data_IF_758244057467
#
_entry.id   IF_758244057467
#
_cell.length_a   1.000
_cell.length_b   1.000
_cell.length_c   1.000
_cell.angle_alpha   90.00
_cell.angle_beta   90.00
_cell.angle_gamma   90.00
#
_symmetry.space_group_name_H-M   'P 1'
#
loop_
_entity.id
_entity.type
_entity.pdbx_description
1 polymer ?
#
# COMPACT_ATOMS: atom_id res chain seq x y z
N UNK A 1 19.82 5.45 -16.83
CA UNK A 1 20.28 5.63 -15.51
C UNK A 1 19.30 5.56 -14.72
N UNK A 2 19.01 5.08 -13.55
CA UNK A 2 18.05 5.24 -12.60
C UNK A 2 17.08 6.39 -12.66
N UNK A 3 16.03 6.13 -12.73
CA UNK A 3 14.94 7.86 -12.52
C UNK A 3 15.24 8.11 -11.45
N UNK A 4 15.49 9.17 -10.99
CA UNK A 4 15.13 9.93 -9.63
C UNK A 4 13.66 10.50 -9.34
N UNK A 5 14.10 10.12 -7.90
CA UNK A 5 12.12 10.36 -7.90
C UNK A 5 10.98 9.70 -8.38
N UNK A 6 11.31 8.46 -8.78
CA UNK A 6 10.04 8.12 -9.72
C UNK A 6 9.27 7.53 -8.69
N UNK A 7 7.94 7.78 -9.58
CA UNK A 7 6.53 8.11 -9.15
C UNK A 7 5.63 6.64 -8.81
N UNK A 8 4.72 6.99 -7.57
CA UNK A 8 3.72 5.75 -7.83
C UNK A 8 2.71 6.38 -6.92
N UNK A 9 1.83 5.09 -7.41
CA UNK A 9 0.14 5.26 -6.31
C UNK A 9 0.58 4.06 -5.63
N UNK A 10 -0.10 4.13 -4.31
CA UNK A 10 -0.02 3.16 -3.31
C UNK A 10 -1.00 1.80 -3.51
N UNK A 11 -2.35 1.91 -3.48
CA UNK A 11 -2.98 0.62 -4.09
C UNK A 11 -3.99 1.00 -4.67
N UNK A 12 -5.38 1.54 -3.54
CA UNK A 12 -6.46 1.63 -4.13
C UNK A 12 -7.09 2.90 -4.32
N UNK A 13 -8.20 2.71 -5.51
CA UNK A 13 -8.69 4.23 -6.08
C UNK A 13 -10.06 4.13 -5.99
N UNK A 14 -11.05 4.80 -5.74
CA UNK A 14 -12.70 4.82 -5.69
C UNK A 14 -13.17 4.48 -6.75
N UNK A 15 -13.68 2.97 -6.85
CA UNK A 15 -14.76 2.41 -7.62
C UNK A 15 -15.58 3.87 -8.93
N UNK A 16 -15.41 3.89 -9.99
CA UNK A 16 -16.46 4.18 -10.42
C UNK A 16 -18.03 3.70 -10.48
N UNK A 17 -19.24 5.12 -9.67
CA UNK A 17 -20.19 4.66 -9.85
C UNK A 17 -21.08 3.48 -10.21
N UNK A 18 -21.03 3.89 -11.92
CA UNK A 18 -21.50 2.88 -12.73
C UNK A 18 -21.07 1.57 -12.36
N UNK A 19 -19.97 1.37 -12.13
CA UNK A 19 -19.49 -0.03 -11.86
C UNK A 19 -19.98 -0.68 -10.39
N UNK A 20 -20.14 0.15 -9.35
CA UNK A 20 -20.87 -0.08 -8.27
C UNK A 20 -22.29 -0.75 -8.68
N UNK A 21 -23.04 0.06 -9.24
CA UNK A 21 -24.49 -0.27 -9.89
C UNK A 21 -24.48 -1.39 -10.31
N UNK A 22 -23.38 -1.97 -11.31
CA UNK A 22 -24.06 -2.90 -11.99
C UNK A 22 -23.64 -4.37 -11.56
N UNK A 23 -22.10 -4.00 -10.18
CA UNK A 23 -22.40 -5.17 -9.59
C UNK A 23 -23.04 -5.92 -8.81
N UNK A 24 -23.89 -4.53 -7.97
CA UNK A 24 -24.72 -4.64 -6.90
C UNK A 24 -26.10 -5.39 -8.18
N UNK A 25 -26.19 -5.04 -9.21
CA UNK A 25 -27.22 -5.65 -9.43
C UNK A 25 -27.30 -7.16 -9.80
N UNK A 26 -28.34 -7.98 -9.40
CA UNK A 26 -29.00 -9.17 -9.49
C UNK A 26 -29.20 -9.64 -10.83
N UNK A 27 -29.46 -9.08 -11.89
CA UNK A 27 -29.93 -9.11 -12.91
C UNK A 27 -29.11 -9.28 -13.94
N UNK A 28 -27.63 -8.83 -13.65
CA UNK A 28 -26.38 -8.67 -14.52
C UNK A 28 -25.89 -10.28 -14.56
N UNK A 29 -25.14 -10.78 -15.29
CA UNK A 29 -24.38 -11.86 -15.56
C UNK A 29 -23.43 -11.83 -14.48
N UNK A 30 -22.99 -12.68 -13.41
CA UNK A 30 -21.23 -12.87 -13.39
C UNK A 30 -20.50 -12.57 -14.67
N UNK A 31 -20.32 -13.07 -15.81
CA UNK A 31 -19.96 -12.48 -16.86
C UNK A 31 -19.54 -10.94 -17.44
N UNK A 32 -20.80 -10.42 -17.36
CA UNK A 32 -20.86 -9.11 -17.80
C UNK A 32 -20.17 -8.07 -16.26
N UNK A 33 -20.45 -8.45 -15.19
CA UNK A 33 -19.86 -8.32 -14.09
C UNK A 33 -18.54 -7.68 -14.28
N UNK A 34 -17.74 -9.35 -14.17
CA UNK A 34 -16.30 -9.59 -15.07
C UNK A 34 -15.70 -8.45 -15.94
N UNK A 35 -16.45 -8.23 -16.92
CA UNK A 35 -16.09 -7.49 -17.78
C UNK A 35 -16.15 -6.26 -17.39
N UNK A 36 -17.40 -5.28 -16.94
CA UNK A 36 -17.23 -4.37 -15.83
C UNK A 36 -15.91 -3.76 -14.99
N UNK A 37 -15.45 -4.83 -14.04
CA UNK A 37 -14.41 -5.21 -13.37
C UNK A 37 -13.34 -4.50 -14.43
N UNK A 38 -13.23 -5.46 -15.55
CA UNK A 38 -12.06 -5.34 -16.56
C UNK A 38 -11.87 -3.80 -17.15
N UNK A 39 -13.06 -3.51 -17.85
CA UNK A 39 -13.02 -1.88 -18.05
C UNK A 39 -12.42 -1.07 -17.25
N UNK A 40 -13.42 -1.25 -15.88
CA UNK A 40 -12.60 0.00 -15.02
C UNK A 40 -11.29 -0.29 -14.53
N UNK A 41 -10.57 -1.67 -14.22
CA UNK A 41 -8.84 -1.39 -14.30
C UNK A 41 -8.51 -1.29 -15.29
N UNK A 42 -8.84 -1.39 -16.79
CA UNK A 42 -8.42 -0.55 -18.00
C UNK A 42 -8.21 1.25 -17.93
N UNK A 43 -9.45 1.46 -17.90
CA UNK A 43 -9.49 2.68 -17.51
C UNK A 43 -8.51 3.48 -16.44
N UNK A 44 -8.32 2.94 -14.76
CA UNK A 44 -7.55 3.13 -14.18
C UNK A 44 -5.98 3.31 -14.84
N UNK A 45 -5.36 2.02 -15.49
CA UNK A 45 -4.15 2.06 -15.32
C UNK A 45 -4.12 2.77 -16.86
N UNK A 46 -5.30 3.23 -18.09
CA UNK A 46 -4.56 4.00 -18.79
C UNK A 46 -4.77 5.03 -18.39
N UNK A 47 -5.30 5.95 -17.33
CA UNK A 47 -5.11 6.97 -16.62
C UNK A 47 -3.89 7.59 -15.41
N UNK A 48 -3.66 6.26 -15.07
CA UNK A 48 -2.37 6.66 -14.28
C UNK A 48 -1.41 7.09 -14.97
N UNK A 49 -0.73 5.74 -16.48
CA UNK A 49 0.16 6.06 -17.44
C UNK A 49 -0.22 7.34 -18.25
N UNK A 50 -1.27 7.84 -18.69
CA UNK A 50 -1.35 9.27 -19.06
C UNK A 50 -0.79 10.20 -17.69
N UNK A 51 -1.51 10.07 -16.55
CA UNK A 51 -0.89 11.18 -15.32
C UNK A 51 0.45 10.96 -15.20
N UNK A 52 1.49 9.84 -15.68
CA UNK A 52 3.13 9.90 -15.60
C UNK A 52 3.49 9.32 -15.33
N UNK A 53 2.69 8.16 -14.11
CA UNK A 53 3.28 7.13 -12.80
C UNK A 53 4.50 6.43 -13.76
N UNK A 54 5.17 6.35 -13.17
CA UNK A 54 6.52 5.16 -12.99
C UNK A 54 6.28 3.95 -13.08
N UNK A 55 5.54 3.58 -11.41
CA UNK A 55 5.21 2.34 -10.99
C UNK A 55 3.39 2.40 -10.40
N UNK A 56 3.05 1.07 -11.37
CA UNK A 56 1.61 0.89 -10.69
C UNK A 56 0.75 -0.02 -10.81
N UNK A 57 -0.13 -0.14 -10.84
CA UNK A 57 -1.23 -1.32 -10.15
C UNK A 57 -2.49 -0.94 -10.74
N UNK A 58 -3.61 -1.34 -10.70
CA UNK A 58 -5.32 -1.24 -11.03
C UNK A 58 -6.63 -0.36 -10.38
N UNK A 59 -5.68 0.59 -9.55
CA UNK A 59 -6.39 1.33 -8.38
C UNK A 59 -7.32 0.43 -7.22
N UNK A 60 -7.14 -1.20 -7.28
CA UNK A 60 -7.46 -2.25 -7.11
C UNK A 60 -9.35 -2.40 -6.97
N UNK A 61 -9.52 -1.92 -8.40
CA UNK A 61 -10.52 -1.60 -8.82
C UNK A 61 -11.64 -2.66 -8.61
N UNK A 62 -10.69 -3.94 -9.32
CA UNK A 62 -11.54 -5.35 -8.68
C UNK A 62 -11.97 -5.97 -7.72
N UNK A 63 -11.43 -5.68 -6.64
CA UNK A 63 -11.00 -5.95 -5.49
C UNK A 63 -12.61 -5.32 -4.66
N UNK A 64 -13.14 -6.59 -3.68
CA UNK A 64 -14.15 -5.71 -2.90
C UNK A 64 -13.23 -5.04 -1.55
N UNK A 65 -12.60 -5.31 -1.37
CA UNK A 65 -12.48 -4.91 0.12
C UNK A 65 -10.54 -5.38 0.57
N UNK A 66 -9.94 -4.94 1.19
CA UNK A 66 -8.20 -5.37 1.61
C UNK A 66 -8.56 -6.47 2.31
N UNK A 67 -9.15 -6.73 3.51
CA UNK A 67 -9.38 -7.43 4.61
C UNK A 67 -10.43 -8.50 3.81
N UNK A 68 -11.67 -8.12 4.12
CA UNK A 68 -12.74 -9.60 3.47
C UNK A 68 -12.01 -10.10 2.01
N UNK A 69 -11.16 -9.82 1.36
CA UNK A 69 -11.13 -10.17 -0.10
C UNK A 69 -10.39 -11.63 0.15
N UNK A 70 -9.07 -11.41 0.60
CA UNK A 70 -7.97 -12.17 0.94
C UNK A 70 -8.85 -13.61 1.91
N UNK A 71 -9.42 -12.92 3.32
CA UNK A 71 -9.98 -13.97 4.01
C UNK A 71 -10.89 -15.37 3.20
N UNK A 72 -11.48 -14.70 2.47
CA UNK A 72 -12.37 -15.76 1.44
C UNK A 72 -11.47 -16.81 1.16
N UNK A 73 -9.86 -16.76 0.46
CA UNK A 73 -9.39 -17.90 -0.03
C UNK A 73 -8.50 -18.61 1.19
N UNK A 74 -8.56 -18.11 2.64
CA UNK A 74 -7.69 -18.92 3.27
C UNK A 74 -8.55 -19.93 4.23
N UNK A 75 -7.91 -20.86 4.88
CA UNK A 75 -8.80 -22.14 4.95
C UNK A 75 -8.32 -21.55 6.47
N UNK A 76 -9.65 -22.21 7.58
CA UNK A 76 -9.06 -21.88 8.99
C UNK A 76 -9.75 -20.69 9.43
N UNK A 77 -10.77 -19.68 8.33
CA UNK A 77 -11.83 -18.76 8.60
C UNK A 77 -13.21 -18.98 8.59
N UNK A 78 -13.96 -18.84 9.59
CA UNK A 78 -15.17 -18.47 9.59
C UNK A 78 -15.79 -16.80 9.83
N UNK A 79 -16.65 -16.55 8.97
CA UNK A 79 -17.23 -15.11 9.18
C UNK A 79 -18.41 -15.05 10.05
N UNK A 80 -18.12 -14.23 10.66
CA UNK A 80 -19.22 -13.39 11.97
C UNK A 80 -20.16 -12.57 11.70
N UNK A 81 -19.91 -12.25 10.65
CA UNK A 81 -21.10 -11.23 9.83
C UNK A 81 -20.62 -10.05 9.83
N UNK A 82 -21.02 -8.67 10.18
CA UNK A 82 -20.84 -7.38 10.20
C UNK A 82 -20.48 -6.72 11.49
N UNK A 83 -19.25 -6.25 11.57
CA UNK A 83 -19.16 -5.87 12.80
C UNK A 83 -18.91 -4.04 12.91
N UNK A 84 -19.17 -3.56 13.37
CA UNK A 84 -19.11 -1.74 13.32
C UNK A 84 -17.55 -1.57 13.30
N UNK A 85 -16.77 -0.89 13.08
CA UNK A 85 -15.60 -0.21 12.92
C UNK A 85 -15.09 1.06 13.25
N UNK A 86 -15.83 1.74 12.67
CA UNK A 86 -15.77 3.57 12.60
C UNK A 86 -16.41 3.95 12.22
N UNK A 87 -17.04 5.12 13.37
CA UNK A 87 -18.59 6.03 12.63
C UNK A 87 -19.50 4.75 12.63
N UNK A 88 -20.27 4.85 11.33
CA UNK A 88 -21.27 4.16 10.72
C UNK A 88 -20.95 2.67 10.03
N UNK A 89 -19.84 3.11 9.85
CA UNK A 89 -19.20 1.91 8.76
C UNK A 89 -19.00 0.57 9.69
N UNK A 90 -19.76 -0.65 8.69
CA UNK A 90 -19.87 -1.71 9.48
C UNK A 90 -18.75 -2.92 8.11
N UNK A 91 -18.16 -3.81 8.90
CA UNK A 91 -17.50 -4.72 7.85
C UNK A 91 -17.21 -6.07 8.06
N UNK A 92 -17.57 -7.31 7.27
CA UNK A 92 -17.37 -8.09 7.89
C UNK A 92 -16.21 -9.00 7.61
N UNK A 93 -16.51 -9.20 9.10
CA UNK A 93 -15.02 -9.58 10.25
C UNK A 93 -15.37 -11.11 10.09
N UNK A 94 -13.70 -11.98 10.48
CA UNK A 94 -13.97 -13.37 10.39
C UNK A 94 -13.28 -13.71 11.61
N UNK A 95 -13.48 -14.94 12.09
CA UNK A 95 -12.42 -16.06 13.20
C UNK A 95 -11.83 -16.80 12.93
N UNK A 96 -10.47 -16.69 13.04
CA UNK A 96 -9.75 -17.91 12.74
C UNK A 96 -10.04 -19.07 13.80
N UNK A 97 -10.80 -19.91 13.48
CA UNK A 97 -11.02 -21.33 14.10
C UNK A 97 -10.61 -22.21 13.85
N UNK A 98 -9.34 -22.55 13.14
CA UNK A 98 -8.74 -23.50 12.79
C UNK A 98 -7.39 -23.17 12.03
N UNK A 99 -6.17 -24.08 11.86
CA UNK A 99 -5.15 -23.78 11.32
C UNK A 99 -5.16 -22.77 9.93
N UNK A 100 -4.73 -21.84 9.57
CA UNK A 100 -4.52 -21.15 8.34
C UNK A 100 -3.77 -21.75 7.48
N UNK A 101 -4.01 -21.76 6.20
CA UNK A 101 -3.23 -21.94 4.91
C UNK A 101 -4.08 -21.38 3.88
N UNK A 102 -3.36 -21.36 2.86
CA UNK A 102 -3.20 -20.68 1.37
C UNK A 102 -4.79 -21.90 0.64
N UNK A 103 -5.48 -20.83 0.17
CA UNK A 103 -5.98 -21.62 -0.48
C UNK A 103 -5.79 -21.85 -2.61
N UNK A 104 -5.49 -21.03 -3.01
CA UNK A 104 -5.13 -20.53 -3.79
C UNK A 104 -5.13 -19.02 -4.81
N UNK A 105 -4.42 -18.91 -5.11
CA UNK A 105 -3.80 -17.27 -5.80
C UNK A 105 -5.34 -16.65 -6.48
N UNK A 106 -5.75 -16.10 -5.36
CA UNK A 106 -7.11 -15.31 -5.49
C UNK A 106 -6.92 -13.72 -6.57
N UNK A 107 -5.43 -13.21 -6.30
CA UNK A 107 -5.54 -12.29 -7.34
C UNK A 107 -4.49 -12.58 -8.82
N UNK A 108 -4.72 -14.11 -8.98
CA UNK A 108 -3.49 -14.85 -10.78
C UNK A 108 -4.68 -13.60 -12.17
N UNK A 109 -5.75 -14.04 -11.88
CA UNK A 109 -6.65 -13.35 -13.09
C UNK A 109 -7.00 -11.87 -12.82
N UNK A 110 -6.19 -11.10 -11.72
CA UNK A 110 -6.31 -9.89 -11.12
C UNK A 110 -5.17 -9.57 -12.08
N UNK A 111 -3.88 -10.30 -11.58
CA UNK A 111 -2.17 -9.43 -12.22
C UNK A 111 -2.29 -9.89 -13.59
N UNK A 112 -2.69 -11.10 -13.85
CA UNK A 112 -2.77 -11.14 -15.65
C UNK A 112 -3.53 -10.14 -16.33
N UNK A 113 -4.46 -9.37 -16.16
CA UNK A 113 -5.14 -8.72 -17.28
C UNK A 113 -4.49 -7.32 -16.70
N UNK A 114 -3.84 -6.74 -15.96
CA UNK A 114 -3.29 -6.34 -15.81
C UNK A 114 -1.64 -6.10 -16.17
N UNK A 115 -1.11 -6.92 -16.08
CA UNK A 115 0.43 -7.19 -16.46
C UNK A 115 -0.16 -6.95 -18.34
N UNK A 116 -0.87 -7.78 -18.98
CA UNK A 116 -1.42 -7.83 -20.25
C UNK A 116 -2.08 -6.02 -20.61
N UNK A 117 -2.46 -5.38 -19.78
CA UNK A 117 -2.39 -4.19 -20.00
C UNK A 117 -1.90 -2.94 -20.54
N UNK A 118 -0.55 -3.08 -19.32
CA UNK A 118 0.46 -2.08 -19.32
C UNK A 118 1.63 -2.79 -19.32
N UNK A 119 2.77 -1.71 -19.97
CA UNK A 119 4.49 -2.04 -19.68
C UNK A 119 5.29 -1.11 -18.55
N UNK A 120 4.27 -0.52 -18.02
CA UNK A 120 5.07 -0.07 -16.55
C UNK A 120 5.71 -0.78 -15.89
N UNK A 121 6.34 -0.59 -14.53
CA UNK A 121 6.59 -1.72 -13.51
C UNK A 121 5.03 -1.53 -12.69
N UNK A 122 5.13 -3.04 -12.67
CA UNK A 122 4.26 -3.34 -11.89
C UNK A 122 4.01 -3.76 -10.55
N UNK A 123 3.50 -3.11 -9.54
CA UNK A 123 3.19 -3.24 -8.04
C UNK A 123 2.21 -4.03 -7.65
N UNK A 124 2.25 -5.38 -7.22
CA UNK A 124 1.43 -5.79 -6.83
C UNK A 124 0.60 -5.62 -5.13
N UNK A 125 -0.16 -4.60 -4.96
CA UNK A 125 -0.60 -4.73 -4.01
C UNK A 125 -1.20 -6.21 -2.90
N UNK A 126 -0.61 -6.72 -1.32
CA UNK A 126 -1.57 -8.07 -1.34
C UNK A 126 -1.38 -7.25 0.76
N UNK A 127 -2.60 -7.59 0.96
CA UNK A 127 -2.94 -7.53 2.52
C UNK A 127 -1.73 -8.20 3.45
N UNK A 128 -1.32 -7.58 4.14
CA UNK A 128 -0.23 -8.42 4.98
C UNK A 128 -0.51 -9.21 6.38
N UNK A 129 0.51 -10.36 6.65
CA UNK A 129 -0.12 -11.24 7.87
C UNK A 129 -0.30 -10.10 9.31
N UNK A 130 0.29 -9.33 9.42
CA UNK A 130 -0.25 -8.61 10.83
C UNK A 130 -1.55 -8.07 10.57
N UNK A 131 -1.92 -7.60 9.64
CA UNK A 131 -3.35 -6.81 9.29
C UNK A 131 -4.42 -7.66 8.80
N UNK A 132 -4.18 -9.24 9.06
CA UNK A 132 -5.00 -9.95 8.47
C UNK A 132 -5.19 -10.75 10.03
N UNK A 133 -4.45 -10.92 10.74
CA UNK A 133 -4.49 -11.48 12.60
C UNK A 133 -5.39 -10.42 13.34
N UNK A 134 -5.05 -8.91 13.31
CA UNK A 134 -5.33 -7.55 13.98
C UNK A 134 -6.95 -7.64 13.30
N UNK A 135 -7.20 -7.90 12.41
CA UNK A 135 -8.42 -7.19 12.21
C UNK A 135 -10.00 -8.59 12.37
N UNK A 136 -9.04 -9.80 12.48
CA UNK A 136 -9.28 -10.83 12.64
C UNK A 136 -9.98 -11.40 14.12
N UNK A 137 -11.05 -12.36 14.71
CA UNK A 137 -10.78 -12.97 16.01
C UNK A 137 -10.11 -13.77 16.17
N UNK A 138 -9.00 -14.55 17.06
CA UNK A 138 -8.32 -15.06 16.94
C UNK A 138 -9.13 -16.33 18.45
N UNK A 139 -9.58 -17.39 17.52
CA UNK A 139 -9.91 -18.86 18.57
C UNK A 139 -9.29 -19.67 18.54
N UNK A 140 -8.03 -20.21 17.59
CA UNK A 140 -7.78 -21.35 17.69
C UNK A 140 -5.60 -21.09 18.22
N UNK A 141 -5.08 -20.65 18.10
CA UNK A 141 -4.07 -19.91 18.21
C UNK A 141 -3.63 -19.62 19.60
N UNK A 142 -2.68 -19.86 20.15
CA UNK A 142 -2.51 -19.59 22.03
C UNK A 142 -2.15 -17.65 21.85
N UNK A 143 -1.43 -17.60 21.27
CA UNK A 143 -0.79 -16.17 20.81
C UNK A 143 -1.18 -15.20 18.94
N UNK A 144 -1.37 -13.91 19.70
CA UNK A 144 -1.32 -12.95 18.31
C UNK A 144 -0.34 -13.04 17.49
N UNK A 145 1.12 -13.54 18.10
CA UNK A 145 2.41 -13.44 17.46
C UNK A 145 2.40 -15.10 16.73
N UNK A 146 2.20 -15.97 16.95
CA UNK A 146 2.17 -17.62 16.57
C UNK A 146 0.90 -17.39 15.12
N UNK A 147 -0.35 -16.56 15.50
CA UNK A 147 -1.09 -16.36 14.72
C UNK A 147 -0.29 -15.91 13.03
N UNK A 148 0.04 -14.54 13.81
CA UNK A 148 0.29 -13.34 12.73
C UNK A 148 2.01 -14.21 12.03
N UNK A 149 2.08 -15.29 12.61
CA UNK A 149 3.81 -15.87 11.72
C UNK A 149 3.16 -16.85 10.63
N UNK A 150 2.04 -18.03 11.72
CA UNK A 150 1.32 -18.85 10.79
C UNK A 150 1.01 -18.06 9.55
N UNK A 151 -0.05 -17.12 9.62
CA UNK A 151 -0.58 -16.47 8.28
C UNK A 151 0.95 -15.65 7.59
N UNK A 152 1.97 -15.58 7.73
CA UNK A 152 3.33 -14.62 7.05
C UNK A 152 3.77 -16.57 6.37
N UNK A 153 3.88 -17.59 6.78
CA UNK A 153 4.44 -18.72 6.14
C UNK A 153 3.42 -19.39 5.43
N UNK A 154 2.27 -19.26 5.81
CA UNK A 154 1.36 -20.42 5.05
C UNK A 154 0.22 -19.97 4.18
N UNK A 155 -0.04 -18.06 4.19
CA UNK A 155 -1.01 -17.57 3.45
C UNK A 155 -0.29 -16.64 2.81
N UNK A 156 0.66 -15.65 2.90
CA UNK A 156 1.32 -14.72 2.50
C UNK A 156 2.25 -15.01 1.34
N UNK A 157 3.24 -15.86 2.15
CA UNK A 157 4.60 -16.36 1.40
C UNK A 157 4.01 -16.86 0.12
N UNK A 158 3.04 -17.89 0.62
CA UNK A 158 2.51 -19.02 -0.69
C UNK A 158 2.20 -17.77 -2.28
N UNK A 159 1.19 -16.95 -1.61
CA UNK A 159 0.58 -15.94 -2.50
C UNK A 159 1.24 -14.72 -3.58
N UNK A 160 2.43 -14.67 -2.62
CA UNK A 160 3.65 -13.92 -2.87
C UNK A 160 4.50 -14.61 -4.25
N UNK A 161 4.97 -15.97 -3.51
CA UNK A 161 5.53 -17.29 -4.58
C UNK A 161 4.51 -17.51 -5.88
N UNK A 162 3.67 -17.49 -5.80
CA UNK A 162 2.44 -17.68 -7.05
C UNK A 162 2.46 -16.39 -8.18
N UNK A 163 2.15 -15.16 -7.08
CA UNK A 163 2.29 -14.47 -8.15
C UNK A 163 3.60 -13.79 -8.94
N UNK A 164 4.98 -14.46 -8.06
CA UNK A 164 5.82 -14.34 -8.67
C UNK A 164 6.29 -15.03 -9.77
N UNK A 165 5.73 -16.04 -9.71
CA UNK A 165 6.10 -17.43 -10.97
C UNK A 165 5.25 -16.51 -11.76
N UNK A 166 4.49 -16.11 -11.75
CA UNK A 166 3.38 -15.67 -12.61
C UNK A 166 3.92 -14.13 -13.33
N UNK A 167 5.11 -13.67 -12.71
CA UNK A 167 6.07 -13.11 -13.32
C UNK A 167 5.78 -11.39 -12.70
N UNK A 168 5.06 -11.43 -11.81
CA UNK A 168 5.76 -10.18 -10.51
C UNK A 168 6.57 -10.13 -9.93
N UNK A 169 7.24 -8.53 -10.38
CA UNK A 169 8.95 -8.35 -10.23
C UNK A 169 8.70 -7.40 -8.49
N UNK A 170 7.40 -6.83 -8.24
CA UNK A 170 7.34 -5.98 -6.96
C UNK A 170 6.34 -5.97 -5.98
N UNK A 171 6.25 -6.65 -5.09
CA UNK A 171 4.99 -7.31 -4.49
C UNK A 171 5.05 -6.02 -3.08
N UNK A 172 3.98 -5.39 -3.04
CA UNK A 172 3.51 -4.48 -1.47
C UNK A 172 2.87 -5.07 -0.42
N UNK A 173 3.29 -5.20 0.49
CA UNK A 173 2.48 -5.99 1.71
C UNK A 173 1.90 -4.86 2.21
N UNK A 174 0.82 -4.89 2.43
CA UNK A 174 -0.12 -3.59 3.08
C UNK A 174 -0.22 -3.90 4.53
N UNK A 175 -0.32 -3.23 5.53
CA UNK A 175 0.02 -3.31 7.04
C UNK A 175 -0.26 -2.12 7.40
N UNK A 176 -1.51 -1.60 7.51
CA UNK A 176 -2.42 -0.60 7.90
C UNK A 176 -2.64 -0.53 9.64
N UNK A 177 -2.96 -1.76 10.21
CA UNK A 177 -2.70 -2.28 11.58
C UNK A 177 -1.52 -2.10 11.99
N UNK A 178 -0.26 -2.44 11.40
CA UNK A 178 0.54 -2.56 12.05
C UNK A 178 1.73 -1.65 12.83
N UNK A 179 1.40 -0.34 12.85
CA UNK A 179 1.58 1.01 13.36
C UNK A 179 0.96 1.61 14.24
N UNK A 180 -0.14 1.28 14.07
CA UNK A 180 -1.12 1.55 14.99
C UNK A 180 -0.87 0.69 16.81
N UNK A 181 -0.01 -0.37 16.95
CA UNK A 181 0.37 -0.88 17.46
C UNK A 181 1.89 -0.88 18.29
N UNK A 182 2.40 0.65 18.45
CA UNK A 182 3.98 0.44 19.02
C UNK A 182 4.79 -0.85 19.48
N UNK A 183 4.07 -1.20 20.44
CA UNK A 183 4.95 -2.43 21.23
C UNK A 183 4.38 -4.03 20.52
N UNK A 184 4.24 -3.62 19.69
CA UNK A 184 4.09 -4.75 18.80
C UNK A 184 5.23 -5.04 17.22
N UNK A 185 5.85 -4.19 16.98
CA UNK A 185 7.13 -4.00 15.90
C UNK A 185 8.02 -5.13 15.36
N UNK A 186 8.07 -5.71 17.10
CA UNK A 186 9.01 -7.51 16.68
C UNK A 186 7.85 -7.99 16.17
N UNK A 187 6.50 -8.29 16.48
CA UNK A 187 5.67 -9.27 16.01
C UNK A 187 5.65 -8.59 14.64
N UNK A 188 5.47 -7.74 13.86
CA UNK A 188 5.20 -7.22 12.84
C UNK A 188 6.69 -7.08 12.09
N UNK A 189 7.49 -6.89 12.41
CA UNK A 189 9.17 -6.90 11.74
C UNK A 189 9.12 -8.80 11.33
N UNK A 190 9.38 -9.64 11.80
CA UNK A 190 9.65 -10.88 12.09
C UNK A 190 8.44 -11.35 11.10
N UNK A 191 7.25 -11.35 11.22
CA UNK A 191 5.99 -11.20 10.00
C UNK A 191 6.42 -10.91 8.82
N UNK A 192 6.93 -9.63 8.23
CA UNK A 192 7.40 -9.69 7.14
C UNK A 192 8.37 -10.21 6.78
N UNK A 193 9.78 -11.28 7.44
CA UNK A 193 10.85 -11.35 7.23
C UNK A 193 10.29 -12.67 6.83
N UNK A 194 9.14 -13.40 7.52
CA UNK A 194 8.31 -14.82 7.26
C UNK A 194 7.80 -15.13 5.80
N UNK A 195 7.63 -13.51 5.35
CA UNK A 195 6.55 -13.25 3.98
C UNK A 195 7.59 -13.19 3.16
N UNK A 196 9.03 -12.83 3.56
CA UNK A 196 10.04 -12.72 2.18
C UNK A 196 11.02 -13.76 2.27
N UNK A 197 10.92 -14.64 3.08
CA UNK A 197 11.89 -15.93 3.17
C UNK A 197 11.93 -16.55 2.08
N UNK A 198 12.96 -16.66 1.50
CA UNK A 198 12.84 -17.39 0.01
C UNK A 198 12.65 -16.53 -1.40
N UNK A 199 11.79 -15.74 -1.08
CA UNK A 199 11.20 -14.58 -2.20
C UNK A 199 12.57 -14.21 -2.90
N UNK A 200 12.02 -13.97 -4.20
CA UNK A 200 13.05 -13.44 -5.27
C UNK A 200 12.16 -12.47 -6.18
N UNK A 201 12.06 -11.33 -5.17
CA UNK A 201 11.58 -9.94 -5.77
C UNK A 201 11.39 -9.35 -5.02
N UNK A 202 11.38 -7.60 -5.71
CA UNK A 202 11.35 -6.43 -4.47
C UNK A 202 10.12 -6.76 -3.81
N UNK A 203 10.61 -6.36 -2.70
CA UNK A 203 9.30 -6.49 -1.83
C UNK A 203 9.51 -4.83 -1.05
N UNK A 204 8.36 -4.28 -0.89
CA UNK A 204 7.57 -2.90 -0.91
C UNK A 204 7.08 -3.12 0.32
N UNK A 205 6.66 -2.60 1.44
CA UNK A 205 5.90 -2.57 2.80
C UNK A 205 5.43 -1.12 3.06
N UNK A 206 4.23 -1.21 2.63
CA UNK A 206 3.15 0.20 2.99
C UNK A 206 2.42 -0.14 4.41
N UNK A 207 2.76 0.93 5.53
CA UNK A 207 2.41 0.81 6.71
C UNK A 207 2.04 2.32 6.70
N UNK A 208 1.10 2.84 7.37
CA UNK A 208 0.03 3.63 7.63
C UNK A 208 -0.31 4.07 9.12
N UNK A 209 -1.26 5.28 9.47
CA UNK A 209 -1.96 5.11 10.59
C UNK A 209 -0.44 5.26 12.16
N UNK A 210 0.56 6.10 11.66
CA UNK A 210 1.47 5.58 12.56
C UNK A 210 1.21 6.88 13.30
N UNK A 211 0.84 6.37 15.21
CA UNK A 211 0.74 7.55 15.84
C UNK A 211 1.73 7.96 16.95
N UNK A 212 2.57 7.79 16.53
CA UNK A 212 4.05 7.82 16.61
C UNK A 212 5.16 8.13 16.20
N UNK A 213 4.55 8.61 15.18
CA UNK A 213 5.42 9.16 13.61
C UNK A 213 6.77 8.25 13.03
N UNK A 214 6.60 7.03 13.40
CA UNK A 214 7.57 5.59 13.16
C UNK A 214 8.71 5.49 13.83
N UNK A 215 8.50 6.23 14.89
CA UNK A 215 9.24 6.04 16.14
C UNK A 215 9.49 4.39 16.29
N UNK A 216 8.43 3.95 16.76
CA UNK A 216 8.56 2.44 17.37
C UNK A 216 8.95 1.50 16.41
N UNK A 217 8.68 2.03 14.46
CA UNK A 217 8.94 1.24 13.58
C UNK A 217 10.82 1.25 13.18
N UNK A 218 11.40 2.20 13.43
CA UNK A 218 12.17 2.94 12.82
C UNK A 218 13.70 2.07 13.60
N UNK A 219 13.37 1.66 14.59
CA UNK A 219 14.56 0.50 15.14
C UNK A 219 14.75 -0.79 14.66
N UNK A 220 13.56 -1.42 14.00
CA UNK A 220 13.01 -2.47 13.14
C UNK A 220 13.49 -2.36 12.06
N UNK A 221 13.35 -1.47 11.15
CA UNK A 221 13.23 -0.94 9.77
C UNK A 221 14.60 -1.79 8.65
N UNK A 222 15.49 -1.61 9.71
CA UNK A 222 17.02 -2.34 8.92
C UNK A 222 17.45 -3.42 9.18
N UNK A 223 16.31 -4.35 10.19
CA UNK A 223 16.28 -5.89 10.50
C UNK A 223 15.27 -6.66 9.39
N UNK A 224 14.18 -6.14 8.80
CA UNK A 224 13.49 -6.27 8.13
C UNK A 224 13.64 -6.32 6.48
N UNK A 225 13.44 -7.29 6.02
CA UNK A 225 13.67 -7.94 4.75
C UNK A 225 12.65 -7.18 3.61
N UNK A 226 12.87 -6.18 3.76
CA UNK A 226 11.61 -4.81 2.95
C UNK A 226 12.44 -4.08 2.30
N UNK A 227 12.84 -4.20 0.70
CA UNK A 227 13.54 -3.17 0.13
C UNK A 227 12.91 -1.61 -0.20
N UNK A 228 11.60 -1.90 0.19
CA UNK A 228 10.84 -0.39 0.36
C UNK A 228 9.92 -0.03 1.26
N UNK A 229 10.12 0.46 2.14
CA UNK A 229 9.03 1.34 3.24
C UNK A 229 8.48 2.37 2.16
N UNK A 230 6.81 2.00 2.40
CA UNK A 230 5.80 3.37 1.80
C UNK A 230 5.14 3.61 2.99
N UNK A 231 5.45 5.02 3.23
CA UNK A 231 4.93 5.24 4.47
C UNK A 231 4.64 7.04 4.18
N UNK A 232 3.54 6.81 5.03
CA UNK A 232 2.54 8.04 5.43
C UNK A 232 3.33 9.49 6.34
N UNK A 233 3.52 10.86 5.43
CA UNK A 233 4.24 12.19 6.07
C UNK A 233 3.19 13.33 6.10
N UNK A 234 2.86 13.40 4.68
CA UNK A 234 2.22 15.07 4.19
C UNK A 234 1.03 15.26 5.15
N UNK A 235 0.27 14.18 5.46
CA UNK A 235 -1.15 14.59 6.91
C UNK A 235 -0.69 15.08 8.05
N UNK A 236 0.56 15.17 8.39
CA UNK A 236 1.22 16.03 9.44
C UNK A 236 2.10 17.21 9.28
N UNK A 237 2.32 16.93 8.30
CA UNK A 237 3.69 18.13 7.50
C UNK A 237 2.40 19.54 7.52
N UNK A 238 3.28 20.36 7.77
CA UNK A 238 2.55 22.34 7.44
C UNK A 238 2.39 22.29 6.03
N UNK A 239 1.61 23.01 5.27
CA UNK A 239 1.35 23.43 3.87
C UNK A 239 2.22 24.40 4.08
N UNK A 240 2.88 25.43 4.29
CA UNK A 240 3.77 26.18 4.13
C UNK A 240 5.24 25.44 3.04
N UNK A 241 5.55 26.42 2.17
CA UNK A 241 7.02 26.20 1.21
C UNK A 241 8.06 26.34 1.91
N UNK A 242 9.03 25.63 2.16
CA UNK A 242 10.16 25.62 2.27
C UNK A 242 10.89 24.39 2.59
N UNK A 243 12.04 24.31 2.69
CA UNK A 243 12.82 23.15 2.78
C UNK A 243 13.52 23.19 4.05
N UNK A 244 13.03 23.94 5.51
CA UNK A 244 14.05 23.87 6.65
C UNK A 244 12.99 22.42 7.93
N UNK A 245 13.71 22.52 8.88
CA UNK A 245 13.37 21.53 9.66
C UNK A 245 12.29 21.95 10.28
N UNK A 246 12.27 23.05 10.52
CA UNK A 246 10.91 23.83 11.08
C UNK A 246 9.63 23.66 9.88
N UNK A 247 9.77 23.62 8.70
CA UNK A 247 8.24 24.15 8.05
C UNK A 247 7.97 22.39 7.80
N UNK A 248 9.26 21.12 7.48
CA UNK A 248 9.10 20.00 7.15
C UNK A 248 9.15 18.59 8.30
N UNK A 249 8.56 19.86 9.87
CA UNK A 249 8.85 18.55 10.71
C UNK A 249 7.74 17.30 10.22
N UNK A 250 6.94 17.08 9.66
CA UNK A 250 6.22 16.09 9.50
C UNK A 250 6.91 15.20 8.96
N UNK A 251 8.01 14.84 8.10
CA UNK A 251 9.57 14.09 7.67
C UNK A 251 10.49 13.93 8.66
N UNK A 252 10.22 14.58 9.80
CA UNK A 252 11.55 13.91 10.87
C UNK A 252 11.77 12.23 11.08
N UNK A 253 10.84 11.82 10.76
CA UNK A 253 11.46 10.36 11.15
C UNK A 253 11.89 9.70 9.75
N UNK A 254 12.13 10.54 8.52
CA UNK A 254 13.57 10.07 8.75
C UNK A 254 14.90 9.78 8.52
N UNK A 255 14.49 10.78 9.94
CA UNK A 255 15.77 10.84 10.39
C UNK A 255 16.28 9.96 11.24
N UNK A 256 15.13 9.16 12.04
CA UNK A 256 15.60 8.10 12.78
C UNK A 256 15.43 6.91 12.34
N UNK A 257 14.83 6.91 10.73
CA UNK A 257 15.40 5.84 10.10
C UNK A 257 16.61 5.77 9.35
N UNK A 258 17.17 6.71 9.35
CA UNK A 258 18.55 6.95 8.89
C UNK A 258 19.52 6.58 10.05
N UNK A 259 19.02 7.00 10.53
CA UNK A 259 19.84 7.22 12.18
C UNK A 259 20.15 5.16 12.68
N UNK A 260 19.06 5.00 12.76
CA UNK A 260 18.64 3.24 12.98
C UNK A 260 19.58 2.38 12.11
N UNK A 261 19.51 3.14 11.04
CA UNK A 261 20.65 2.42 9.62
C UNK A 261 19.52 1.83 8.16
N UNK A 262 18.32 2.44 8.60
CA UNK A 262 17.84 2.43 7.19
C UNK A 262 17.83 2.80 5.80
N UNK A 263 18.78 2.10 4.85
CA UNK A 263 19.23 2.41 3.58
C UNK A 263 18.49 1.53 2.32
N UNK A 264 17.47 1.33 2.49
CA UNK A 264 16.57 0.82 1.39
C UNK A 264 15.68 1.75 1.12
N UNK A 265 14.94 1.41 0.06
CA UNK A 265 13.91 3.09 -0.98
C UNK A 265 12.95 3.04 0.09
N UNK A 266 12.19 4.78 0.25
CA UNK A 266 10.94 5.01 0.93
C UNK A 266 10.11 5.88 -0.24
N UNK A 267 8.93 4.96 -0.05
CA UNK A 267 8.09 5.36 -0.85
C UNK A 267 7.56 6.64 0.24
N UNK A 268 7.59 7.75 -0.72
CA UNK A 268 7.74 9.18 0.58
C UNK A 268 6.18 9.51 -0.05
N UNK A 269 5.23 9.70 1.35
CA UNK A 269 3.93 10.57 1.00
C UNK A 269 3.84 11.34 1.17
N UNK A 270 3.72 12.52 0.09
CA UNK A 270 3.99 13.91 -0.30
C UNK A 270 2.49 14.55 -0.15
N UNK A 271 1.47 13.74 -0.44
CA UNK A 271 -0.09 14.46 -0.36
C UNK A 271 -0.59 13.54 0.42
N UNK A 272 -1.49 14.69 1.46
CA UNK A 272 -2.65 14.18 2.59
C UNK A 272 -3.92 13.32 1.61
N UNK A 273 -4.38 12.28 1.79
CA UNK A 273 -5.18 11.40 1.04
C UNK A 273 -6.64 11.53 2.14
N UNK A 274 -6.41 12.22 3.19
CA UNK A 274 -7.81 12.45 4.14
C UNK A 274 -8.63 13.93 3.57
N UNK A 275 -7.83 14.93 3.07
CA UNK A 275 -8.47 15.81 2.36
C UNK A 275 -8.98 16.19 1.25
N UNK A 276 -9.57 16.93 0.92
CA UNK A 276 -9.91 16.77 -0.43
C UNK A 276 -8.93 18.03 -0.92
N UNK A 277 -8.96 19.33 -0.78
CA UNK A 277 -7.73 20.39 -1.07
C UNK A 277 -6.75 19.98 -1.21
N UNK A 278 -6.11 19.96 -2.13
CA UNK A 278 -4.85 20.14 -3.25
C UNK A 278 -3.83 20.55 -2.96
N UNK A 279 -2.85 20.19 -2.68
CA UNK A 279 -1.38 20.59 -1.90
C UNK A 279 -0.96 21.26 -3.48
N UNK A 280 0.00 21.89 -3.47
CA UNK A 280 0.55 22.68 -4.55
C UNK A 280 1.90 21.62 -5.17
N UNK A 281 2.21 21.89 -6.18
CA UNK A 281 3.24 20.87 -6.81
C UNK A 281 4.26 21.50 -6.49
N UNK A 282 4.09 23.11 -6.15
CA UNK A 282 5.63 22.99 -5.45
C UNK A 282 6.17 22.83 -3.75
N UNK A 283 4.89 22.53 -3.24
CA UNK A 283 4.79 21.72 -2.10
C UNK A 283 5.33 20.60 -2.20
N UNK A 284 4.93 19.94 -3.53
CA UNK A 284 5.36 18.51 -2.98
C UNK A 284 6.79 18.57 -3.48
N UNK A 285 7.51 19.24 -4.37
CA UNK A 285 8.93 19.69 -4.84
C UNK A 285 9.78 19.59 -3.22
N UNK A 286 9.28 20.54 -2.21
CA UNK A 286 9.87 21.17 -1.12
C UNK A 286 10.12 19.91 -0.57
N UNK A 287 8.70 19.13 -0.46
CA UNK A 287 8.61 17.98 0.82
C UNK A 287 10.22 16.93 0.23
N UNK A 288 9.98 16.54 -1.06
CA UNK A 288 11.34 15.83 -1.80
C UNK A 288 12.86 16.61 -1.76
N UNK A 289 12.80 17.83 -2.04
CA UNK A 289 14.06 17.83 -2.02
C UNK A 289 14.45 18.02 -0.25
N UNK A 290 13.63 18.03 0.51
CA UNK A 290 13.70 18.03 2.60
C UNK A 290 14.06 16.67 2.65
N UNK A 291 13.45 15.65 2.12
CA UNK A 291 13.70 14.11 2.30
C UNK A 291 15.16 14.02 1.33
N UNK A 292 15.73 14.21 0.19
CA UNK A 292 16.56 14.18 -0.48
C UNK A 292 18.36 14.86 0.19
N UNK A 293 17.73 16.23 1.11
CA UNK A 293 18.67 16.74 2.05
C UNK A 293 19.23 15.46 3.05
N UNK A 294 18.31 14.74 3.50
CA UNK A 294 18.26 13.29 4.20
C UNK A 294 18.84 12.36 4.36
N UNK A 295 18.12 12.05 3.04
CA UNK A 295 18.88 10.22 2.27
C UNK A 295 19.87 10.66 1.73
N UNK A 296 20.09 11.58 0.85
CA UNK A 296 21.32 11.71 0.20
C UNK A 296 21.30 10.44 -1.23
N UNK A 297 19.99 10.06 -1.45
CA UNK A 297 20.09 9.28 -2.78
C UNK A 297 18.61 9.06 -3.22
N UNK A 298 18.23 10.46 -4.65
CA UNK A 298 17.61 10.61 -4.50
C UNK A 298 16.72 9.39 -5.60
N UNK A 299 17.91 8.50 -6.03
CA UNK A 299 17.37 7.36 -6.58
C UNK A 299 15.85 5.94 -6.17
N UNK A 300 16.50 6.69 -4.45
CA UNK A 300 15.65 5.44 -3.97
C UNK A 300 14.64 6.24 -2.58
N UNK A 301 14.64 7.44 -3.34
CA UNK A 301 13.04 8.64 -2.64
C UNK A 301 11.88 8.42 -3.82
N UNK A 302 10.94 6.97 -3.68
CA UNK A 302 9.99 7.02 -4.34
C UNK A 302 8.74 8.34 -3.81
N UNK A 303 8.03 8.60 -4.97
CA UNK A 303 6.87 9.82 -4.73
C UNK A 303 5.82 9.43 -4.75
N UNK A 304 4.60 9.16 -3.45
CA UNK A 304 3.63 8.43 -3.71
C UNK A 304 2.81 9.54 -2.52
N UNK A 305 0.98 9.54 -2.76
CA UNK A 305 0.42 9.97 -1.71
C UNK A 305 0.48 8.98 -0.72
N UNK A 306 -0.01 9.88 0.66
CA UNK A 306 0.32 8.96 2.19
C UNK A 306 -0.51 7.68 2.23
N UNK A 307 -1.66 6.94 1.40
CA UNK A 307 -1.99 6.17 1.57
C UNK A 307 -3.09 5.63 0.20
N UNK A 308 -3.64 5.19 0.15
CA UNK A 308 -4.43 4.77 -0.72
C UNK A 308 -5.58 5.70 -0.96
N UNK A 309 -6.11 6.17 -2.32
CA UNK A 309 -7.47 7.18 -2.66
C UNK A 309 -8.52 6.75 -2.65
N UNK A 310 -8.96 5.83 -2.53
CA UNK A 310 -10.35 4.77 -2.19
C UNK A 310 -11.33 5.75 -1.67
N UNK A 311 -11.20 6.82 -0.81
CA UNK A 311 -11.71 7.37 -0.15
C UNK A 311 -12.56 8.64 -0.12
N UNK A 312 -11.48 9.01 -1.90
CA UNK A 312 -11.80 10.17 -2.41
C UNK A 312 -12.48 10.20 -3.38
N UNK A 313 -13.45 11.33 -4.19
CA UNK A 313 -13.76 11.50 -5.35
C UNK A 313 -12.61 10.90 -6.30
N UNK A 314 -13.06 10.68 -7.57
CA UNK A 314 -11.53 10.23 -8.88
C UNK A 314 -11.50 11.04 -9.59
N UNK A 315 -12.11 12.67 -9.43
CA UNK A 315 -11.60 13.71 -9.57
C UNK A 315 -10.22 14.24 -8.73
N UNK A 316 -10.61 14.02 -7.10
CA UNK A 316 -9.65 14.68 -6.07
C UNK A 316 -8.17 13.55 -6.85
N UNK A 317 -8.43 12.33 -6.69
CA UNK A 317 -7.50 11.43 -6.41
C UNK A 317 -6.53 11.47 -7.84
N UNK A 318 -7.65 11.19 -9.20
CA UNK A 318 -6.22 11.55 -10.16
C UNK A 318 -5.95 12.87 -10.25
N UNK A 319 -6.47 14.29 -9.49
CA UNK A 319 -5.36 15.25 -9.72
C UNK A 319 -4.48 15.51 -8.59
N UNK A 320 -4.70 14.88 -7.23
CA UNK A 320 -3.53 14.22 -6.46
C UNK A 320 -2.76 14.17 -6.82
N UNK A 321 -2.91 12.65 -8.27
CA UNK A 321 -1.28 12.10 -8.53
C UNK A 321 -1.24 13.08 -9.73
N UNK A 322 -2.00 13.91 -9.98
CA UNK A 322 -1.21 14.69 -11.29
C UNK A 322 -0.02 15.84 -10.91
N UNK A 323 -0.39 16.03 -9.44
CA UNK A 323 0.48 17.39 -8.78
C UNK A 323 1.70 16.21 -7.90
N UNK A 324 1.21 15.02 -7.87
CA UNK A 324 2.59 14.44 -7.31
C UNK A 324 3.65 14.18 -8.58
N UNK A 325 3.26 13.99 -9.93
CA UNK A 325 4.19 13.71 -10.79
C UNK A 325 4.79 15.12 -11.03
N UNK A 326 3.82 15.88 -11.19
CA UNK A 326 4.07 17.79 -11.49
C UNK A 326 5.43 17.86 -10.02
N UNK A 327 4.95 17.86 -8.96
CA UNK A 327 6.27 18.10 -7.93
C UNK A 327 7.46 17.33 -8.01
N UNK A 328 7.26 16.14 -8.39
CA UNK A 328 8.73 14.83 -8.55
C UNK A 328 9.82 15.86 -9.79
N UNK A 329 8.81 16.29 -10.81
CA UNK A 329 9.15 16.55 -11.97
C UNK A 329 10.33 18.35 -11.46
N UNK A 330 9.28 18.92 -10.75
CA UNK A 330 9.79 19.91 -10.64
C UNK A 330 11.56 19.93 -9.53
N UNK A 331 11.24 18.88 -8.86
CA UNK A 331 12.33 18.41 -7.78
C UNK A 331 13.72 18.10 -8.88
N UNK A 332 13.71 17.53 -9.90
CA UNK A 332 14.14 16.65 -10.39
C UNK A 332 15.52 18.17 -11.20
N UNK A 333 14.13 18.65 -12.13
CA UNK A 333 14.81 20.00 -12.54
C UNK A 333 15.33 21.07 -11.81
N UNK A 334 15.59 21.12 -10.63
CA UNK A 334 15.86 21.79 -9.31
C UNK A 334 17.44 20.90 -8.91
N UNK A 335 17.54 19.54 -8.96
CA UNK A 335 18.50 18.24 -8.84
C UNK A 335 19.37 18.66 -10.36
N UNK A 336 19.17 19.23 -11.01
CA UNK A 336 20.09 19.33 -12.29
C UNK A 336 20.79 20.53 -11.85
#
# INVERSE_FOLDING_TARGET
MTKTFPTQEVGSLKKPEWLLELVRNKQISDSDKSKARNDAAYLNIKTLEDIGLDVLYDGEVRRVEMYEYPVRYINGFEFAGLVRSWDNKYYKKARCVDKVAYKTNFHSDEFEFVKESSDRMLKVPVTGPYTIADWSYNEYYDSKEEFVYDLARNVVRPLMMDLIKQGAQVIQIDEPAATTHPSEMKIFAEAINECANGVDAKIAVHACYSGNDYQALAPYAAEMKADQFVLEFANRDTWKLGITDEVRNGYSALKSLKEHGFNGEIGLGVVDVHVDEMEPPELVRDRLLYAEKILEEPTKIYVNPDCGLRTRTRNVAFEKLRRVVQGAEMARNALK
#
